data_IF_583862858390
#
_entry.id   IF_583862858390
#
_cell.length_a   1.000
_cell.length_b   1.000
_cell.length_c   1.000
_cell.angle_alpha   90.00
_cell.angle_beta   90.00
_cell.angle_gamma   90.00
#
_symmetry.space_group_name_H-M   'P 1'
#
loop_
_entity.id
_entity.type
_entity.pdbx_description
1 polymer ?
#
# COMPACT_ATOMS: atom_id res chain seq x y z
N UNK A 1 2.55 -3.07 -39.33
CA UNK A 1 2.30 -2.65 -38.27
C UNK A 1 1.93 -4.01 -37.38
N UNK A 2 2.49 -3.73 -35.81
CA UNK A 2 1.53 -5.09 -34.92
C UNK A 2 2.81 -5.77 -33.94
N UNK A 3 4.08 -6.14 -34.26
CA UNK A 3 4.31 -6.88 -33.29
C UNK A 3 4.62 -6.55 -32.10
N UNK A 4 4.99 -5.15 -31.70
CA UNK A 4 5.38 -4.69 -30.52
C UNK A 4 4.36 -4.82 -29.69
N UNK A 5 3.03 -4.19 -30.34
CA UNK A 5 1.48 -4.22 -29.43
C UNK A 5 1.12 -5.38 -28.84
N UNK A 6 1.49 -6.65 -29.96
CA UNK A 6 1.39 -7.96 -29.09
C UNK A 6 2.46 -8.33 -28.01
N UNK A 7 2.80 -8.20 -27.62
CA UNK A 7 4.09 -8.26 -26.84
C UNK A 7 3.65 -7.28 -25.37
N UNK A 8 3.12 -6.06 -25.79
CA UNK A 8 3.12 -5.07 -24.52
C UNK A 8 1.26 -5.97 -23.60
N UNK A 9 0.64 -5.93 -24.98
CA UNK A 9 -1.14 -6.45 -24.25
C UNK A 9 -0.87 -8.11 -23.77
N UNK A 10 0.36 -8.79 -24.31
CA UNK A 10 0.11 -10.09 -23.32
C UNK A 10 0.73 -10.18 -21.62
N UNK A 11 1.93 -8.88 -22.01
CA UNK A 11 2.20 -8.49 -20.25
C UNK A 11 1.35 -8.53 -19.76
N UNK A 12 0.68 -6.86 -20.37
CA UNK A 12 -0.84 -6.54 -18.91
C UNK A 12 -1.54 -7.51 -19.11
N UNK A 13 -2.56 -8.43 -19.69
CA UNK A 13 -3.06 -9.32 -19.48
C UNK A 13 -2.93 -10.21 -18.27
N UNK A 14 -1.10 -10.68 -18.18
CA UNK A 14 -0.53 -11.25 -17.25
C UNK A 14 -0.61 -10.61 -15.67
N UNK A 15 -0.39 -9.24 -15.87
CA UNK A 15 0.14 -8.23 -14.81
C UNK A 15 -1.78 -8.23 -14.44
N UNK A 16 -2.73 -7.85 -15.37
CA UNK A 16 -4.40 -8.13 -14.20
C UNK A 16 -4.63 -9.36 -14.29
N UNK A 17 -4.55 -10.47 -14.31
CA UNK A 17 -4.68 -11.76 -14.19
C UNK A 17 -4.04 -11.58 -12.60
N UNK A 18 -2.47 -11.94 -12.15
CA UNK A 18 -2.01 -11.53 -11.38
C UNK A 18 -2.62 -10.64 -10.30
N UNK A 19 -2.91 -9.03 -10.67
CA UNK A 19 -4.01 -8.55 -9.59
C UNK A 19 -5.10 -9.11 -8.99
N UNK A 20 -5.61 -9.59 -9.97
CA UNK A 20 -6.92 -10.59 -9.43
C UNK A 20 -7.08 -11.82 -8.58
N UNK A 21 -5.57 -12.42 -8.61
CA UNK A 21 -5.15 -13.44 -8.07
C UNK A 21 -4.63 -13.15 -6.73
N UNK A 22 -3.91 -12.02 -6.32
CA UNK A 22 -3.50 -11.02 -5.01
C UNK A 22 -5.03 -10.61 -4.47
N UNK A 23 -6.11 -10.06 -5.23
CA UNK A 23 -7.13 -9.48 -4.53
C UNK A 23 -7.74 -10.74 -3.74
N UNK A 24 -7.97 -12.30 -4.64
CA UNK A 24 -8.65 -13.14 -4.19
C UNK A 24 -7.63 -13.91 -2.80
N UNK A 25 -6.35 -13.87 -2.80
CA UNK A 25 -5.55 -14.99 -1.90
C UNK A 25 -5.15 -13.28 -0.68
N UNK A 26 -6.03 -12.29 -0.60
CA UNK A 26 -6.15 -11.35 0.39
C UNK A 26 -4.31 -10.95 0.60
N UNK A 27 -3.61 -11.12 -0.48
CA UNK A 27 -2.03 -10.81 -0.01
C UNK A 27 -2.36 -9.24 -0.55
N UNK A 28 -0.87 -8.31 0.06
CA UNK A 28 -0.92 -6.89 0.17
C UNK A 28 -0.48 -6.96 -2.00
N UNK A 29 -1.79 -5.84 -1.93
CA UNK A 29 -1.58 -5.74 -3.76
C UNK A 29 -0.30 -4.18 -3.56
N UNK A 30 0.53 -4.43 -4.48
CA UNK A 30 1.53 -3.67 -4.85
C UNK A 30 2.10 -3.90 -5.95
N UNK A 31 2.65 -2.68 -6.96
CA UNK A 31 3.31 -2.97 -8.21
C UNK A 31 4.05 -4.38 -8.51
N UNK A 32 5.42 -4.18 -7.35
CA UNK A 32 6.32 -5.30 -7.18
C UNK A 32 5.57 -6.58 -6.67
N UNK A 33 4.33 -6.89 -6.13
CA UNK A 33 4.04 -8.06 -6.23
C UNK A 33 3.13 -8.51 -7.06
N UNK A 34 2.27 -7.86 -7.96
CA UNK A 34 1.83 -7.99 -9.37
C UNK A 34 2.95 -8.21 -10.31
N UNK A 35 4.07 -7.87 -10.37
CA UNK A 35 5.18 -7.79 -11.11
C UNK A 35 5.42 -9.03 -11.29
N UNK A 36 5.88 -9.74 -9.69
CA UNK A 36 6.48 -10.81 -9.05
C UNK A 36 5.70 -12.06 -9.48
N UNK A 37 4.23 -12.10 -9.17
CA UNK A 37 2.95 -12.81 -9.44
C UNK A 37 2.77 -13.11 -10.98
N UNK A 38 3.08 -12.06 -12.02
CA UNK A 38 2.62 -12.36 -13.11
C UNK A 38 4.36 -12.48 -13.96
N UNK A 39 4.94 -13.21 -13.62
CA UNK A 39 6.57 -13.43 -13.92
C UNK A 39 7.00 -12.74 -14.47
N UNK A 40 7.16 -11.22 -14.51
CA UNK A 40 7.91 -9.78 -14.93
C UNK A 40 9.26 -9.73 -14.03
N UNK A 41 9.67 -9.20 -15.00
CA UNK A 41 10.98 -8.40 -14.60
C UNK A 41 10.72 -7.39 -13.40
N UNK A 42 11.37 -7.50 -12.29
CA UNK A 42 10.91 -5.66 -11.95
C UNK A 42 11.16 -4.34 -12.40
N UNK A 43 10.08 -3.47 -12.18
CA UNK A 43 10.17 -2.24 -13.31
C UNK A 43 9.25 -2.53 -14.39
N UNK A 44 8.86 -3.58 -15.01
CA UNK A 44 8.53 -3.70 -16.07
C UNK A 44 7.35 -2.56 -16.49
N UNK A 45 6.28 -2.34 -15.11
CA UNK A 45 4.99 -1.58 -15.50
C UNK A 45 5.90 -0.26 -15.63
N UNK A 46 7.08 0.32 -15.01
CA UNK A 46 7.34 1.51 -14.81
C UNK A 46 7.49 2.22 -16.56
N UNK A 47 7.67 1.28 -17.96
CA UNK A 47 7.81 1.41 -18.74
C UNK A 47 6.59 2.58 -19.62
N UNK A 48 7.20 3.89 -20.18
CA UNK A 48 6.10 4.84 -20.53
C UNK A 48 5.17 4.23 -21.63
N UNK A 49 4.23 3.26 -21.64
CA UNK A 49 3.12 2.78 -22.57
C UNK A 49 2.08 3.10 -21.33
N UNK A 50 0.61 3.10 -22.15
CA UNK A 50 -0.55 3.44 -22.17
C UNK A 50 -1.06 2.18 -21.15
N UNK A 51 -0.64 0.98 -21.86
CA UNK A 51 -1.57 -0.54 -21.37
C UNK A 51 -0.98 -0.54 -19.27
N UNK A 52 0.64 -0.19 -19.36
CA UNK A 52 0.92 -0.49 -18.41
C UNK A 52 0.59 0.55 -17.28
N UNK A 53 0.59 1.79 -17.80
CA UNK A 53 -0.21 2.86 -17.14
C UNK A 53 -1.45 2.74 -16.72
N UNK A 54 -2.27 1.65 -17.27
CA UNK A 54 -4.01 1.53 -16.91
C UNK A 54 -3.60 0.33 -15.78
N UNK A 55 -2.63 -0.39 -16.26
CA UNK A 55 -2.54 -1.72 -14.86
C UNK A 55 -1.81 -0.38 -13.72
N UNK A 56 -0.95 0.01 -13.76
CA UNK A 56 -0.67 0.85 -12.74
C UNK A 56 -1.77 1.80 -11.93
N UNK A 57 -2.83 2.16 -12.55
CA UNK A 57 -3.91 3.14 -11.87
C UNK A 57 -5.01 2.29 -10.99
N UNK A 58 -5.26 1.19 -11.97
CA UNK A 58 -5.69 -0.32 -11.36
C UNK A 58 -5.31 -0.55 -9.94
N UNK A 59 -4.03 -0.51 -9.95
CA UNK A 59 -3.31 -1.21 -8.60
C UNK A 59 -3.20 0.06 -7.70
N UNK A 60 -3.23 1.36 -8.26
CA UNK A 60 -3.85 2.23 -6.94
C UNK A 60 -4.82 3.28 -6.86
N UNK A 61 -5.93 2.71 -7.38
CA UNK A 61 -7.06 2.51 -7.07
C UNK A 61 -7.49 1.44 -5.89
N UNK A 62 -6.88 0.43 -6.18
CA UNK A 62 -7.21 -0.78 -5.28
C UNK A 62 -6.84 -0.56 -3.61
N UNK A 63 -5.33 -0.16 -4.00
CA UNK A 63 -4.53 0.05 -2.93
C UNK A 63 -5.42 1.38 -2.25
N UNK A 64 -5.76 2.28 -3.12
CA UNK A 64 -6.79 3.17 -1.67
C UNK A 64 -8.00 2.56 -1.81
N UNK A 65 -8.61 1.47 -2.07
CA UNK A 65 -10.04 0.80 -1.51
C UNK A 65 -9.64 0.11 -0.51
N UNK A 66 -8.57 -0.99 -0.61
CA UNK A 66 -7.92 -1.98 0.20
C UNK A 66 -7.58 -0.49 1.81
N UNK A 67 -7.12 0.00 1.87
CA UNK A 67 -6.51 1.18 3.04
C UNK A 67 -7.53 1.53 3.35
N UNK A 68 -8.86 1.61 3.21
CA UNK A 68 -9.77 2.30 3.67
C UNK A 68 -10.61 1.15 4.82
N UNK A 69 -10.17 -0.20 4.46
CA UNK A 69 -11.21 -1.25 5.62
C UNK A 69 -10.17 -1.65 6.87
N UNK A 70 -9.33 -1.41 7.62
CA UNK A 70 -8.55 -1.19 8.34
C UNK A 70 -9.32 -0.60 9.51
N UNK A 71 -10.63 -1.58 10.20
CA UNK A 71 -10.66 -0.47 11.37
C UNK A 71 -9.80 0.14 12.33
N UNK A 72 -9.92 1.66 11.89
CA UNK A 72 -9.09 2.43 13.13
C UNK A 72 -9.70 2.46 14.41
N UNK A 73 -9.24 1.64 15.27
CA UNK A 73 -9.56 1.10 16.81
C UNK A 73 -9.19 2.86 17.41
N UNK A 74 -10.68 3.40 17.22
CA UNK A 74 -10.04 4.94 18.00
C UNK A 74 -10.71 4.38 19.14
N UNK A 75 -10.81 3.82 19.67
CA UNK A 75 -10.58 3.41 21.65
C UNK A 75 -8.76 3.19 21.59
N UNK A 76 -8.19 2.44 20.94
CA UNK A 76 -6.76 2.09 20.96
C UNK A 76 -6.08 3.93 21.31
N UNK A 77 -6.54 4.74 19.68
CA UNK A 77 -5.98 5.63 20.08
C UNK A 77 -6.05 6.61 21.04
N UNK A 78 -7.67 6.53 21.34
CA UNK A 78 -7.77 7.50 22.65
C UNK A 78 -7.18 7.06 23.72
N UNK A 79 -6.99 5.77 24.27
CA UNK A 79 -5.98 5.38 25.20
C UNK A 79 -4.37 5.51 24.75
N UNK A 80 -4.16 5.73 23.94
CA UNK A 80 -2.68 6.17 23.49
C UNK A 80 -2.68 7.35 23.88
N UNK A 81 -3.47 8.55 23.67
CA UNK A 81 -3.54 9.86 23.81
C UNK A 81 -3.15 9.95 25.34
N UNK A 82 -4.61 9.49 26.00
CA UNK A 82 -4.55 9.50 27.42
C UNK A 82 -3.36 9.34 28.54
N UNK A 83 -3.09 7.84 27.76
CA UNK A 83 -1.78 7.61 28.10
C UNK A 83 0.34 8.45 28.13
N UNK A 84 -0.18 9.14 27.33
CA UNK A 84 1.21 10.30 26.99
C UNK A 84 0.61 11.37 27.70
N UNK A 85 -0.57 11.71 27.77
CA UNK A 85 -0.71 12.81 28.42
C UNK A 85 -0.39 13.01 30.09
N UNK A 86 -0.44 11.77 30.52
CA UNK A 86 -0.84 11.08 31.88
C UNK A 86 0.94 10.92 32.30
N UNK A 87 1.88 10.59 31.32
CA UNK A 87 3.40 10.62 31.53
C UNK A 87 3.71 12.40 31.07
N UNK A 88 3.03 13.35 30.50
CA UNK A 88 3.84 13.97 30.62
C UNK A 88 3.62 15.54 31.43
N UNK A 89 2.49 14.91 31.99
CA UNK A 89 1.92 15.52 33.61
C UNK A 89 2.79 15.23 34.67
N UNK A 90 2.98 13.86 34.98
CA UNK A 90 3.94 13.01 35.60
C UNK A 90 5.28 13.62 35.70
N UNK A 91 6.14 13.90 34.49
CA UNK A 91 7.42 14.31 33.87
C UNK A 91 7.18 16.02 34.93
N UNK A 92 6.18 16.66 34.15
CA UNK A 92 6.25 18.18 34.33
C UNK A 92 6.36 18.11 35.73
N UNK A 93 5.25 16.94 36.71
CA UNK A 93 5.53 17.75 37.91
C UNK A 93 6.59 17.56 38.47
N UNK A 94 7.54 15.96 38.00
CA UNK A 94 9.40 15.73 38.31
C UNK A 94 9.99 16.84 37.72
N UNK A 95 9.56 17.42 36.98
CA UNK A 95 10.55 18.62 36.62
C UNK A 95 10.21 20.15 37.47
N UNK A 96 8.96 20.38 38.05
CA UNK A 96 8.89 21.64 38.94
C UNK A 96 9.23 20.85 40.41
N UNK A 97 9.63 20.20 40.94
CA UNK A 97 10.05 19.44 42.24
C UNK A 97 11.43 20.49 42.25
N UNK A 98 11.38 21.34 43.13
CA UNK A 98 12.59 22.16 43.32
C UNK A 98 13.99 21.27 43.33
N UNK A 99 15.31 21.21 42.90
CA UNK A 99 16.15 20.66 43.08
C UNK A 99 16.81 21.03 44.04
N UNK A 100 16.99 20.48 45.36
CA UNK A 100 17.33 20.68 46.67
C UNK A 100 18.79 20.49 46.37
#
# INVERSE_FOLDING_TARGET
MTNEQSGVKKTQARAEQALRELMLSGERISQYAVEKRAGLANGTLNYNCPEYRQVREAIRSLKKTCQGTAPVDEQGIEQQIKLKEKYRRQRNELSESPRV
#
